data_IF_616199515150
#
_entry.id   IF_616199515150
#
_cell.length_a   1.000
_cell.length_b   1.000
_cell.length_c   1.000
_cell.angle_alpha   90.00
_cell.angle_beta   90.00
_cell.angle_gamma   90.00
#
_symmetry.space_group_name_H-M   'P 1'
#
loop_
_entity.id
_entity.type
_entity.pdbx_description
1 polymer ?
#
# COMPACT_ATOMS: atom_id res chain seq x y z
N UNK A 1 10.29 -4.33 -2.98
CA UNK A 1 11.32 -2.72 -3.35
C UNK A 1 12.38 -3.13 -3.73
N UNK A 2 13.24 -2.30 -5.28
CA UNK A 2 14.36 -2.29 -5.01
C UNK A 2 15.48 -1.68 -5.10
N UNK A 3 16.46 -1.98 -5.00
CA UNK A 3 18.02 -0.83 -4.83
C UNK A 3 17.43 0.38 -5.43
N UNK A 4 17.12 0.46 -6.82
CA UNK A 4 17.27 1.17 -7.73
C UNK A 4 16.13 2.30 -7.68
N UNK A 5 14.71 1.52 -7.03
CA UNK A 5 13.82 2.28 -6.48
C UNK A 5 14.18 3.35 -4.97
N UNK A 6 14.73 2.85 -4.38
CA UNK A 6 15.30 3.44 -2.68
C UNK A 6 15.99 4.36 -3.19
N UNK A 7 16.77 4.02 -3.80
CA UNK A 7 18.18 5.05 -4.66
C UNK A 7 17.07 6.43 -5.31
N UNK A 8 15.98 5.83 -6.11
CA UNK A 8 15.27 7.20 -7.16
C UNK A 8 14.37 7.56 -5.65
N UNK A 9 13.85 7.36 -4.79
CA UNK A 9 13.23 7.74 -3.80
C UNK A 9 14.32 8.80 -2.90
N UNK A 10 15.63 8.53 -2.86
CA UNK A 10 16.20 9.31 -2.06
C UNK A 10 16.69 10.23 -2.96
N UNK A 11 16.98 10.61 -3.73
CA UNK A 11 16.99 11.80 -4.95
C UNK A 11 15.92 12.43 -4.81
N UNK A 12 14.83 11.96 -4.97
CA UNK A 12 13.82 13.06 -4.79
C UNK A 12 13.22 13.32 -3.37
N UNK A 13 14.44 13.27 -2.14
CA UNK A 13 14.02 13.48 -0.93
C UNK A 13 12.96 13.13 0.06
N UNK A 14 12.19 11.81 -0.30
CA UNK A 14 11.34 11.16 -0.26
C UNK A 14 11.63 10.35 0.86
N UNK A 15 12.79 10.16 1.24
CA UNK A 15 13.44 9.26 2.21
C UNK A 15 14.91 10.56 2.88
N UNK A 16 15.18 10.11 4.23
CA UNK A 16 16.41 10.75 4.54
C UNK A 16 17.45 10.32 4.16
N UNK A 17 18.64 11.22 4.07
CA UNK A 17 19.77 10.92 3.22
C UNK A 17 20.45 9.86 4.28
N UNK A 18 20.92 8.34 3.66
CA UNK A 18 21.09 7.41 4.03
C UNK A 18 22.53 8.01 5.04
N UNK A 19 23.00 7.57 5.87
CA UNK A 19 24.38 7.49 7.07
C UNK A 19 25.39 6.58 5.80
N UNK A 20 26.86 7.49 5.64
CA UNK A 20 27.44 7.20 4.86
C UNK A 20 28.75 6.50 5.76
N UNK A 21 28.74 5.17 5.20
CA UNK A 21 30.45 4.17 6.20
C UNK A 21 31.26 3.64 4.83
N UNK A 22 31.78 4.83 4.64
CA UNK A 22 32.84 4.34 3.30
C UNK A 22 32.19 4.46 2.10
N UNK A 23 32.19 3.49 1.38
CA UNK A 23 31.27 3.11 0.01
C UNK A 23 29.94 2.73 0.60
N UNK A 24 29.74 2.51 1.46
CA UNK A 24 28.23 1.81 1.57
C UNK A 24 27.30 2.89 2.40
N UNK A 25 26.01 2.64 1.83
CA UNK A 25 25.08 3.27 2.23
C UNK A 25 24.36 3.12 3.11
N UNK A 26 23.86 3.14 4.02
CA UNK A 26 23.21 2.38 5.39
C UNK A 26 21.69 3.31 5.83
N UNK A 27 20.85 1.78 5.52
CA UNK A 27 19.38 2.33 5.75
C UNK A 27 19.27 1.90 6.62
N UNK A 28 18.51 2.91 7.94
CA UNK A 28 17.72 2.39 9.51
C UNK A 28 16.75 2.80 9.37
N UNK A 29 16.17 2.51 10.90
CA UNK A 29 14.75 2.21 10.87
C UNK A 29 13.74 3.47 10.06
N UNK A 30 14.38 4.55 10.53
CA UNK A 30 13.84 6.14 10.21
C UNK A 30 14.02 5.91 8.53
N UNK A 31 14.42 5.02 8.14
CA UNK A 31 14.22 5.02 6.32
C UNK A 31 13.16 4.05 6.10
N UNK A 32 12.91 2.98 6.89
CA UNK A 32 12.28 2.01 6.51
C UNK A 32 10.48 2.52 6.76
N UNK A 33 10.47 3.39 7.98
CA UNK A 33 9.31 3.62 8.24
C UNK A 33 9.01 4.85 7.33
N UNK A 34 9.44 5.44 6.47
CA UNK A 34 9.41 6.46 5.37
C UNK A 34 8.94 5.48 4.40
N UNK A 35 9.85 4.84 4.26
CA UNK A 35 9.28 3.81 3.03
C UNK A 35 8.31 3.15 2.40
N UNK A 36 7.64 2.86 4.19
CA UNK A 36 6.61 2.22 4.51
C UNK A 36 4.99 3.19 4.38
N UNK A 37 5.69 4.18 4.93
CA UNK A 37 4.58 5.23 4.27
C UNK A 37 4.28 5.67 3.19
N UNK A 38 5.40 5.58 2.57
CA UNK A 38 5.29 6.15 1.06
C UNK A 38 4.63 4.84 0.59
N UNK A 39 4.33 3.95 0.69
CA UNK A 39 3.80 2.70 -0.32
C UNK A 39 2.17 2.49 -0.10
N UNK A 40 2.12 2.91 1.25
CA UNK A 40 0.79 3.10 1.59
C UNK A 40 0.22 4.48 1.12
N UNK A 41 0.46 5.23 0.97
CA UNK A 41 -0.09 6.59 0.47
C UNK A 41 -0.14 6.18 -1.28
N UNK A 42 0.89 5.28 -1.84
CA UNK A 42 1.41 5.38 -3.30
C UNK A 42 -0.41 4.24 -3.42
N UNK A 43 -0.61 3.06 -2.37
CA UNK A 43 -1.78 2.26 -2.40
C UNK A 43 -2.97 2.68 -2.30
N UNK A 44 -2.91 3.97 -2.05
CA UNK A 44 -4.25 4.78 -1.70
C UNK A 44 -4.76 5.72 -3.16
N UNK A 45 -3.31 5.72 -4.24
CA UNK A 45 -3.26 6.01 -5.60
C UNK A 45 -2.76 7.61 -5.24
N UNK A 46 -2.54 7.89 -4.55
CA UNK A 46 -1.50 8.91 -4.87
C UNK A 46 -0.22 9.10 -5.46
N UNK A 47 0.16 10.79 -6.45
CA UNK A 47 1.04 10.67 -7.40
C UNK A 47 2.01 10.80 -6.56
N UNK A 48 3.42 10.31 -6.94
CA UNK A 48 4.88 10.96 -5.94
C UNK A 48 4.83 12.16 -6.19
N UNK A 49 4.26 12.82 -6.42
CA UNK A 49 4.79 14.85 -6.31
C UNK A 49 3.94 14.70 -5.06
N UNK A 50 2.22 14.61 -5.04
CA UNK A 50 1.20 14.67 -4.04
C UNK A 50 1.93 13.81 -2.88
N UNK A 51 2.72 12.60 -2.52
CA UNK A 51 3.52 12.06 -1.49
C UNK A 51 4.96 13.32 -1.28
N UNK A 52 5.18 13.75 -2.08
CA UNK A 52 6.54 14.82 -1.88
C UNK A 52 5.68 15.57 -0.73
N UNK A 53 4.73 16.25 -1.25
CA UNK A 53 3.91 17.52 -0.21
C UNK A 53 3.45 16.98 0.79
N UNK A 54 2.96 16.36 0.94
CA UNK A 54 2.71 15.27 1.82
C UNK A 54 3.40 14.95 2.91
N UNK A 55 4.80 14.64 2.78
CA UNK A 55 6.04 14.46 3.36
C UNK A 55 6.81 15.54 3.80
N UNK A 56 6.71 16.67 3.04
CA UNK A 56 7.35 18.08 3.36
C UNK A 56 6.84 18.00 4.60
N UNK A 57 5.37 18.32 4.98
CA UNK A 57 4.80 18.83 6.26
C UNK A 57 5.28 17.61 7.29
N UNK A 58 5.56 16.93 7.41
CA UNK A 58 6.52 15.53 7.92
C UNK A 58 7.86 16.29 8.71
N UNK A 59 8.47 16.31 10.00
CA UNK A 59 9.43 16.97 10.38
C UNK A 59 10.59 16.16 9.75
N UNK A 60 11.86 16.30 9.39
CA UNK A 60 12.79 15.30 8.98
C UNK A 60 13.56 14.68 9.76
N UNK A 61 13.26 15.11 10.99
CA UNK A 61 14.01 14.18 12.29
C UNK A 61 13.16 13.36 13.29
N UNK A 62 12.01 13.22 12.42
CA UNK A 62 10.78 13.10 12.72
C UNK A 62 10.96 11.19 12.94
N UNK A 63 10.69 10.86 14.34
CA UNK A 63 10.95 9.38 14.78
C UNK A 63 10.10 8.61 13.68
N UNK A 64 11.04 7.26 13.58
CA UNK A 64 10.11 6.02 13.05
C UNK A 64 8.61 6.01 13.70
N UNK A 65 8.44 5.85 15.07
CA UNK A 65 6.96 6.01 15.71
C UNK A 65 6.23 7.04 15.02
N UNK A 66 6.62 8.45 15.18
CA UNK A 66 6.10 9.32 14.53
C UNK A 66 5.46 9.45 13.05
N UNK A 67 6.85 8.94 12.27
CA UNK A 67 5.86 8.79 11.34
C UNK A 67 5.13 7.50 10.57
N UNK A 68 5.38 6.48 11.52
CA UNK A 68 4.23 5.03 11.83
C UNK A 68 3.20 5.69 12.29
N UNK A 69 2.75 6.81 12.46
CA UNK A 69 1.58 7.09 13.53
C UNK A 69 0.67 7.65 12.18
N UNK A 70 1.46 8.80 11.12
CA UNK A 70 0.79 9.18 10.01
C UNK A 70 0.10 7.81 9.24
N UNK A 71 0.36 6.51 9.22
CA UNK A 71 -0.17 5.43 8.81
C UNK A 71 -1.49 5.08 9.18
N UNK A 72 -1.17 4.80 10.64
CA UNK A 72 -2.35 4.64 11.52
C UNK A 72 -3.38 5.73 10.86
N UNK A 73 -3.51 7.23 10.61
CA UNK A 73 -4.43 7.85 10.11
C UNK A 73 -4.71 7.37 8.61
N UNK A 74 -4.13 6.96 7.93
CA UNK A 74 -4.34 6.26 6.77
C UNK A 74 -5.25 5.37 6.64
N UNK A 75 -4.96 4.12 7.52
CA UNK A 75 -5.82 2.71 7.77
C UNK A 75 -7.51 3.26 7.41
N UNK A 76 -8.05 4.01 7.86
CA UNK A 76 -9.48 4.07 7.58
C UNK A 76 -10.26 3.88 6.10
N UNK A 77 -9.00 4.34 5.10
CA UNK A 77 -9.14 4.53 4.01
C UNK A 77 -8.33 3.38 3.10
N UNK A 78 -7.99 2.98 3.68
CA UNK A 78 -7.49 1.39 3.12
C UNK A 78 -8.41 0.32 2.42
N UNK A 79 -8.12 0.56 0.83
CA UNK A 79 -8.81 -0.75 0.38
C UNK A 79 -7.69 -1.92 1.12
N UNK A 80 -9.11 -2.78 1.26
CA UNK A 80 -9.02 -3.89 2.22
C UNK A 80 -8.24 -4.97 0.58
N UNK A 81 -7.16 -5.62 0.73
CA UNK A 81 -6.82 -6.53 -0.30
C UNK A 81 -7.63 -7.55 -0.54
N UNK A 82 -8.09 -7.72 -1.85
CA UNK A 82 -9.07 -8.86 -2.12
C UNK A 82 -7.91 -10.14 -1.60
N UNK A 83 -9.26 -10.83 -0.34
CA UNK A 83 -8.74 -12.06 0.26
C UNK A 83 -9.42 -13.40 -0.55
N UNK A 84 -8.57 -14.06 -0.75
CA UNK A 84 -9.57 -15.64 -1.28
C UNK A 84 -9.72 -16.10 -0.04
N UNK A 85 -11.48 -16.44 -0.50
CA UNK A 85 -11.91 -17.05 1.25
C UNK A 85 -12.84 -18.08 0.49
N UNK A 86 -13.21 -18.79 1.06
CA UNK A 86 -13.98 -19.99 0.91
C UNK A 86 -15.11 -19.55 1.35
N UNK A 87 -16.45 -20.66 0.99
CA UNK A 87 -17.87 -19.82 0.42
C UNK A 87 -18.44 -19.76 2.33
N UNK A 88 -18.14 -20.65 2.94
CA UNK A 88 -18.69 -20.70 3.91
C UNK A 88 -17.85 -19.56 5.10
N UNK A 89 -17.12 -19.19 5.20
CA UNK A 89 -16.60 -17.90 5.59
C UNK A 89 -17.34 -16.80 4.98
N UNK A 90 -17.33 -16.56 4.01
CA UNK A 90 -17.92 -15.54 2.88
C UNK A 90 -19.30 -15.34 3.44
N UNK A 91 -19.97 -16.17 3.86
CA UNK A 91 -21.41 -16.59 4.30
C UNK A 91 -22.03 -16.26 5.56
N UNK A 92 -20.75 -16.51 6.62
CA UNK A 92 -20.38 -16.22 8.10
C UNK A 92 -20.54 -14.58 7.97
N UNK A 93 -18.87 -14.20 7.33
CA UNK A 93 -18.75 -12.98 7.55
C UNK A 93 -19.51 -11.74 6.96
N UNK A 94 -20.71 -12.27 6.48
CA UNK A 94 -21.67 -11.14 5.81
C UNK A 94 -23.17 -11.17 6.14
N UNK A 95 -23.32 -12.00 7.44
CA UNK A 95 -23.88 -12.50 8.16
C UNK A 95 -25.23 -13.33 7.49
N UNK A 96 -25.15 -13.27 6.04
CA UNK A 96 -26.32 -13.76 5.40
C UNK A 96 -25.82 -15.12 4.52
N UNK A 97 -27.21 -15.87 4.15
CA UNK A 97 -26.76 -17.06 3.07
C UNK A 97 -26.34 -16.29 1.65
N UNK A 98 -25.73 -16.08 0.85
CA UNK A 98 -25.99 -15.42 -0.28
C UNK A 98 -26.14 -16.26 -1.11
N UNK A 99 -27.60 -16.32 -2.12
CA UNK A 99 -28.27 -16.72 -3.12
C UNK A 99 -27.62 -17.03 -3.89
N UNK A 100 -27.52 -17.78 -5.26
CA UNK A 100 -26.66 -17.92 -6.64
C UNK A 100 -26.40 -17.19 -7.10
N UNK A 101 -27.37 -16.02 -7.36
CA UNK A 101 -27.66 -14.82 -7.85
C UNK A 101 -26.38 -13.99 -7.35
N UNK A 102 -26.67 -13.50 -6.01
CA UNK A 102 -25.87 -12.78 -5.13
C UNK A 102 -24.56 -13.42 -5.49
N UNK A 103 -24.37 -14.02 -5.06
CA UNK A 103 -23.05 -14.96 -5.48
C UNK A 103 -22.62 -14.31 -7.12
N UNK A 104 -22.92 -14.53 -8.27
CA UNK A 104 -22.82 -14.23 -9.69
C UNK A 104 -22.69 -12.94 -9.42
N UNK A 105 -23.72 -12.08 -8.69
CA UNK A 105 -23.68 -10.55 -8.92
C UNK A 105 -22.04 -9.89 -8.11
N UNK A 106 -21.87 -10.61 -7.01
CA UNK A 106 -20.55 -10.29 -6.49
C UNK A 106 -19.32 -10.48 -7.11
N UNK A 107 -19.28 -11.52 -7.77
CA UNK A 107 -18.06 -11.94 -8.96
C UNK A 107 -18.09 -10.99 -10.07
N UNK A 108 -18.91 -10.51 -10.23
CA UNK A 108 -19.30 -9.67 -11.45
C UNK A 108 -19.10 -8.09 -10.76
N UNK A 109 -19.39 -7.75 -9.87
CA UNK A 109 -19.06 -6.11 -9.15
C UNK A 109 -17.58 -6.36 -9.47
N UNK A 110 -17.02 -5.19 -10.36
CA UNK A 110 -15.74 -4.56 -10.59
C UNK A 110 -15.38 -4.48 -9.52
N UNK A 111 -14.48 -4.82 -8.88
CA UNK A 111 -13.04 -4.33 -8.05
C UNK A 111 -13.68 -3.06 -7.80
N UNK A 112 -14.41 -2.31 -6.60
CA UNK A 112 -14.46 -0.78 -7.04
C UNK A 112 -12.97 0.24 -6.94
N UNK A 113 -13.00 0.67 -8.27
CA UNK A 113 -11.88 1.36 -8.50
C UNK A 113 -10.25 1.02 -8.96
N UNK A 114 -10.18 0.09 -9.65
CA UNK A 114 -8.79 -0.46 -9.59
C UNK A 114 -8.06 1.04 -10.99
N UNK A 115 -7.43 1.84 -10.35
CA UNK A 115 -6.62 2.52 -11.25
C UNK A 115 -5.11 1.96 -11.46
N UNK A 116 -4.59 1.59 -12.48
CA UNK A 116 -3.81 1.13 -13.38
C UNK A 116 -2.22 0.38 -11.70
N UNK A 117 -2.44 -0.52 -11.57
CA UNK A 117 -1.13 -1.32 -10.53
C UNK A 117 0.06 -1.62 -11.43
N UNK A 118 1.27 -1.21 -11.50
CA UNK A 118 2.03 -2.12 -12.31
C UNK A 118 2.75 -3.35 -11.59
N UNK A 119 2.52 -4.47 -12.66
CA UNK A 119 2.94 -5.60 -11.69
C UNK A 119 1.85 -6.83 -11.82
N UNK A 120 0.42 -6.19 -12.29
CA UNK A 120 -0.94 -7.54 -12.13
C UNK A 120 -0.69 -7.94 -13.63
N UNK A 121 -0.15 -8.63 -13.86
CA UNK A 121 -0.49 -9.69 -15.35
C UNK A 121 -1.72 -10.55 -15.04
N UNK A 122 -2.63 -10.19 -15.89
CA UNK A 122 -3.77 -10.67 -16.31
C UNK A 122 -3.83 -12.05 -16.24
N UNK A 123 -4.10 -12.53 -14.97
CA UNK A 123 -4.49 -13.67 -14.51
C UNK A 123 -6.38 -13.17 -14.11
N UNK A 124 -7.45 -13.86 -15.17
CA UNK A 124 -8.09 -13.87 -15.07
C UNK A 124 -8.35 -15.10 -14.05
N UNK A 125 -9.12 -15.02 -12.91
CA UNK A 125 -9.36 -15.82 -11.71
C UNK A 125 -9.71 -14.81 -10.63
N UNK A 126 -10.89 -14.02 -10.43
CA UNK A 126 -11.55 -14.25 -9.32
C UNK A 126 -12.72 -14.92 -9.65
N UNK A 127 -12.44 -15.38 -9.02
CA UNK A 127 -13.47 -16.96 -8.79
C UNK A 127 -13.03 -18.07 -9.87
N UNK A 128 -12.29 -19.10 -9.02
CA UNK A 128 -12.25 -20.52 -9.48
C UNK A 128 -13.02 -20.84 -7.73
N UNK A 129 -13.80 -21.97 -8.08
CA UNK A 129 -14.31 -22.99 -6.78
C UNK A 129 -13.55 -24.08 -6.69
#
# INVERSE_FOLDING_TARGET
MTVRTVRFYAGRGLIPPPRREGRNGFYGSDHLARLELVRELQAHGLTLSAIEGYLERIPSDATPEEVALHRTLLAPWSPDLPEQMDRATLEVRSGRTLSRFLRYRLCLLPPIRWRSYPGWKKRRSICCF
#
